data_IF_357940715360
#
_entry.id   IF_357940715360
#
_cell.length_a   1.000
_cell.length_b   1.000
_cell.length_c   1.000
_cell.angle_alpha   90.00
_cell.angle_beta   90.00
_cell.angle_gamma   90.00
#
_symmetry.space_group_name_H-M   'P 1'
#
loop_
_entity.id
_entity.type
_entity.pdbx_description
1 polymer ?
#
# COMPACT_ATOMS: atom_id res chain seq x y z
N UNK A 1 0.96 -22.53 -4.29
CA UNK A 1 2.44 -21.79 -5.29
C UNK A 1 1.95 -20.70 -5.24
N UNK A 2 1.97 -19.27 -4.82
CA UNK A 2 2.98 -18.52 -5.44
C UNK A 2 2.97 -17.72 -6.48
N UNK A 3 2.43 -17.04 -6.70
CA UNK A 3 2.61 -16.33 -8.19
C UNK A 3 2.71 -14.42 -8.40
N UNK A 4 2.40 -14.29 -7.36
CA UNK A 4 2.28 -12.77 -7.00
C UNK A 4 3.52 -12.08 -6.52
N UNK A 5 4.18 -12.53 -5.69
CA UNK A 5 5.38 -11.41 -4.97
C UNK A 5 7.01 -11.02 -5.87
N UNK A 6 6.48 -11.63 -7.26
CA UNK A 6 8.07 -11.32 -7.86
C UNK A 6 8.04 -10.15 -9.09
N UNK A 7 6.46 -9.29 -8.99
CA UNK A 7 6.21 -8.27 -9.80
C UNK A 7 6.29 -6.66 -9.33
N UNK A 8 6.69 -7.09 -7.61
CA UNK A 8 6.46 -5.42 -7.31
C UNK A 8 8.08 -4.62 -7.04
N UNK A 9 9.37 -5.07 -7.71
CA UNK A 9 10.35 -4.97 -7.35
C UNK A 9 11.00 -4.14 -8.39
N UNK A 10 10.00 -3.55 -9.58
CA UNK A 10 10.31 -2.71 -10.81
C UNK A 10 9.66 -1.52 -9.86
N UNK A 11 10.22 -0.36 -10.39
CA UNK A 11 10.09 1.16 -9.80
C UNK A 11 9.34 1.52 -11.26
N UNK A 12 8.30 1.04 -11.67
CA UNK A 12 7.60 1.48 -12.59
C UNK A 12 6.25 2.54 -12.08
N UNK A 13 6.41 3.71 -12.53
CA UNK A 13 5.49 4.83 -12.34
C UNK A 13 4.35 4.05 -12.71
N UNK A 14 3.52 3.35 -12.31
CA UNK A 14 2.08 3.07 -12.51
C UNK A 14 1.19 4.40 -13.34
N UNK A 15 1.19 4.89 -13.77
CA UNK A 15 0.13 6.24 -15.13
C UNK A 15 -0.99 5.26 -15.48
N UNK A 16 -1.08 4.16 -15.20
CA UNK A 16 -2.41 3.29 -15.43
C UNK A 16 -2.68 2.03 -14.74
N UNK A 17 -3.50 1.15 -14.21
CA UNK A 17 -3.20 -0.25 -13.84
C UNK A 17 -4.77 -0.63 -14.59
N UNK A 18 -4.70 -1.34 -15.25
CA UNK A 18 -5.88 -2.11 -15.86
C UNK A 18 -6.84 -1.24 -16.02
N UNK A 19 -6.53 0.25 -17.07
CA UNK A 19 -7.65 1.51 -17.53
C UNK A 19 -8.60 1.75 -16.74
N UNK A 20 -8.53 1.22 -15.64
CA UNK A 20 -9.10 2.02 -14.68
C UNK A 20 -8.41 3.70 -13.81
N UNK A 21 -8.84 4.89 -14.00
CA UNK A 21 -8.33 5.92 -13.20
C UNK A 21 -8.52 5.89 -12.13
N UNK A 22 -9.11 4.76 -11.32
CA UNK A 22 -10.00 4.60 -10.41
C UNK A 22 -9.49 4.83 -9.15
N UNK A 23 -9.58 4.44 -7.71
CA UNK A 23 -9.02 4.05 -6.19
C UNK A 23 -8.53 3.29 -6.63
N UNK A 24 -6.89 3.17 -5.87
CA UNK A 24 -6.48 1.93 -5.94
C UNK A 24 -6.10 1.17 -4.19
N UNK A 25 -6.44 0.53 -3.68
CA UNK A 25 -6.40 -0.12 -2.66
C UNK A 25 -4.97 -0.71 -2.11
N UNK A 26 -4.43 -0.51 -1.37
CA UNK A 26 -3.00 -1.00 -0.61
C UNK A 26 -3.24 -1.50 0.83
N UNK A 27 -3.11 -2.68 1.26
CA UNK A 27 -2.86 -2.96 2.56
C UNK A 27 -1.21 -3.66 2.47
N UNK A 28 -0.69 -2.50 3.65
CA UNK A 28 0.30 -2.65 4.52
C UNK A 28 0.53 -2.82 5.45
N UNK A 29 1.48 -3.81 6.21
CA UNK A 29 2.34 -4.01 7.64
C UNK A 29 3.33 -2.93 8.15
N UNK A 30 2.67 -2.19 9.61
CA UNK A 30 3.65 -1.34 9.75
C UNK A 30 3.52 -1.79 11.31
N UNK A 31 4.84 -1.30 12.19
CA UNK A 31 4.90 -1.67 13.61
C UNK A 31 4.74 -0.15 14.27
N UNK A 32 4.32 0.98 13.18
CA UNK A 32 4.49 2.36 14.03
C UNK A 32 2.66 2.80 13.33
N UNK A 33 2.49 4.12 13.90
CA UNK A 33 1.48 4.52 13.45
C UNK A 33 1.81 5.49 12.21
N UNK A 34 0.87 5.17 11.21
CA UNK A 34 0.85 5.94 9.89
C UNK A 34 0.65 7.17 10.17
N UNK A 35 0.87 8.22 9.89
CA UNK A 35 0.63 9.60 9.56
C UNK A 35 -0.54 9.44 8.27
N UNK A 36 -1.60 9.77 8.40
CA UNK A 36 -2.38 9.94 6.62
C UNK A 36 -1.56 11.30 6.47
N UNK A 37 -1.12 11.16 5.54
CA UNK A 37 -0.78 12.10 4.30
C UNK A 37 -1.75 12.34 3.37
N UNK A 38 -2.20 13.52 3.12
CA UNK A 38 -3.02 14.20 2.31
C UNK A 38 -3.20 13.13 0.16
N UNK A 39 -2.04 12.49 0.58
CA UNK A 39 -1.76 11.18 -0.87
C UNK A 39 -2.80 10.04 -0.62
N UNK A 40 -3.46 9.21 0.68
CA UNK A 40 -3.90 8.28 0.65
C UNK A 40 -4.93 8.47 2.21
N UNK A 41 -5.70 7.64 2.09
CA UNK A 41 -6.30 7.71 3.21
C UNK A 41 -6.74 6.21 3.65
N UNK A 42 -6.37 6.04 5.48
CA UNK A 42 -6.73 4.72 6.01
C UNK A 42 -8.27 4.01 6.05
N UNK A 43 -8.91 3.25 5.18
CA UNK A 43 -9.90 2.54 5.41
C UNK A 43 -10.16 1.75 6.48
N UNK A 44 -9.20 0.80 7.33
CA UNK A 44 -9.15 0.46 8.74
C UNK A 44 -7.60 0.00 8.40
N UNK A 45 -7.28 0.16 10.40
CA UNK A 45 -5.89 -0.67 10.90
C UNK A 45 -6.35 -1.91 11.65
N UNK A 46 -5.97 -3.15 11.24
CA UNK A 46 -6.07 -4.37 12.33
C UNK A 46 -5.07 -4.86 12.75
N UNK A 47 -4.38 -4.90 14.20
CA UNK A 47 -3.50 -5.77 15.02
C UNK A 47 -3.48 -6.81 14.62
N UNK A 48 -2.25 -7.49 13.84
CA UNK A 48 -1.62 -8.52 13.65
C UNK A 48 -1.48 -9.47 14.42
N UNK A 49 -2.55 -10.21 15.02
CA UNK A 49 -2.49 -11.23 16.46
C UNK A 49 -1.33 -11.64 16.95
N UNK A 50 -0.66 -12.40 15.44
CA UNK A 50 0.37 -13.37 15.93
C UNK A 50 1.73 -12.84 15.49
N UNK A 51 1.58 -11.44 15.31
CA UNK A 51 2.88 -10.68 16.05
C UNK A 51 2.68 -9.67 16.36
N UNK A 52 3.56 -9.42 17.52
CA UNK A 52 3.68 -8.19 18.79
C UNK A 52 3.86 -7.11 17.75
N UNK A 53 2.85 -6.06 18.29
CA UNK A 53 3.14 -4.69 17.49
C UNK A 53 3.06 -4.25 15.92
N UNK A 54 2.67 -5.61 15.35
CA UNK A 54 2.44 -5.60 14.25
C UNK A 54 0.77 -5.19 13.77
N UNK A 55 0.79 -4.22 12.81
CA UNK A 55 -0.84 -3.85 12.46
C UNK A 55 -0.62 -3.97 11.03
N UNK A 56 -1.59 -4.27 10.02
CA UNK A 56 -2.35 -4.17 9.02
C UNK A 56 -3.37 -3.17 8.50
N UNK A 57 -2.92 -2.30 8.01
CA UNK A 57 -3.31 -1.12 7.63
C UNK A 57 -3.91 -0.92 6.32
N UNK A 58 -5.24 -1.40 5.71
CA UNK A 58 -5.63 -1.05 4.55
C UNK A 58 -5.67 0.76 4.44
N UNK A 59 -5.08 1.06 3.37
CA UNK A 59 -5.01 2.79 2.63
C UNK A 59 -5.91 2.71 0.94
N UNK A 60 -6.23 4.02 1.11
CA UNK A 60 -6.41 3.51 -0.62
C UNK A 60 -6.29 5.08 -1.28
N UNK A 61 -5.70 4.92 -2.31
CA UNK A 61 -5.06 6.21 -3.20
C UNK A 61 -5.83 5.98 -4.16
N UNK A 62 -5.06 7.66 -5.18
CA UNK A 62 -5.50 7.16 -6.70
C UNK A 62 -4.52 6.83 -7.14
N UNK A 63 -4.27 6.14 -8.39
CA UNK A 63 -3.29 6.31 -9.71
C UNK A 63 -2.17 7.09 -9.76
N UNK A 64 -2.99 8.28 -9.29
CA UNK A 64 -1.73 9.76 -9.62
C UNK A 64 -0.87 9.61 -8.69
N UNK A 65 -1.53 9.55 -7.45
CA UNK A 65 -0.89 9.61 -6.11
C UNK A 65 -0.39 7.97 -5.72
N UNK A 66 -0.09 6.93 -6.42
CA UNK A 66 -0.28 5.77 -6.11
C UNK A 66 1.81 5.69 -5.80
N UNK A 67 2.25 6.37 -6.96
CA UNK A 67 4.11 6.53 -7.13
C UNK A 67 4.46 7.00 -5.65
N UNK A 68 3.98 8.56 -5.30
CA UNK A 68 4.05 8.75 -4.20
C UNK A 68 4.01 8.16 -2.77
N UNK A 69 2.75 7.41 -3.07
CA UNK A 69 2.31 6.90 -1.79
C UNK A 69 3.21 6.28 -1.62
N UNK A 70 3.57 4.99 -2.79
CA UNK A 70 4.46 3.88 -2.67
C UNK A 70 5.89 4.13 -1.92
N UNK A 71 6.29 5.64 -2.36
CA UNK A 71 7.51 6.12 -2.57
C UNK A 71 7.46 6.25 -0.28
N UNK A 72 6.64 7.12 0.08
CA UNK A 72 6.33 7.42 1.04
C UNK A 72 6.35 6.26 2.01
N UNK A 73 5.78 4.98 1.63
CA UNK A 73 5.73 3.79 2.80
C UNK A 73 7.47 3.42 2.43
N UNK A 74 7.97 3.48 1.57
CA UNK A 74 9.21 2.93 1.61
C UNK A 74 10.30 3.48 2.11
N UNK A 75 10.59 5.23 2.29
CA UNK A 75 10.97 6.07 3.06
C UNK A 75 10.66 5.49 4.55
N UNK A 76 9.61 5.36 4.90
CA UNK A 76 9.05 4.90 6.27
C UNK A 76 9.48 4.07 6.58
N UNK A 77 10.02 2.84 5.58
CA UNK A 77 10.36 1.14 6.24
C UNK A 77 9.34 0.34 6.19
N UNK A 78 7.90 1.34 5.69
CA UNK A 78 6.62 -0.04 5.85
C UNK A 78 6.59 -0.89 4.85
N UNK A 79 6.15 -2.18 5.19
CA UNK A 79 5.79 -3.47 4.08
C UNK A 79 4.46 -3.20 3.42
N UNK A 80 4.67 -3.01 2.53
CA UNK A 80 3.55 -3.01 1.34
C UNK A 80 3.55 -4.87 0.76
N UNK A 81 2.11 -5.02 1.66
CA UNK A 81 1.79 -6.37 1.44
C UNK A 81 0.90 -6.71 0.43
N UNK A 82 0.00 -6.16 0.01
CA UNK A 82 -1.24 -6.30 -1.40
C UNK A 82 -1.52 -4.78 -2.15
N UNK A 83 -1.54 -5.13 -3.16
CA UNK A 83 -2.23 -3.73 -3.69
C UNK A 83 -3.21 -4.61 -5.02
N UNK A 84 -4.45 -3.79 -4.71
CA UNK A 84 -5.70 -3.56 -5.07
C UNK A 84 -6.11 -2.46 -6.47
N UNK A 85 -5.95 -3.08 -7.86
CA UNK A 85 -6.90 -2.45 -8.69
C UNK A 85 -8.16 -2.38 -8.29
N UNK A 86 -9.46 -1.52 -8.23
CA UNK A 86 -10.52 -1.37 -8.55
C UNK A 86 -10.99 -0.36 -9.57
#
# INVERSE_FOLDING_TARGET
>A
MRLSTKLAAMGVGFTEIAGNKGAIMLTILTYKSLNITGNYKVLFSQPVFTKQGLSRVALVTTVENLSATIKTLLDDKVIIEHVYDY
#
